data_IF_343881985947
#
_entry.id   IF_343881985947
#
_cell.length_a   1.000
_cell.length_b   1.000
_cell.length_c   1.000
_cell.angle_alpha   90.00
_cell.angle_beta   90.00
_cell.angle_gamma   90.00
#
_symmetry.space_group_name_H-M   'P 1'
#
loop_
_entity.id
_entity.type
_entity.pdbx_description
1 polymer ?
#
# COMPACT_ATOMS: atom_id res chain seq x y z
N UNK A 1 -12.28 1.14 0.93
CA UNK A 1 -12.25 0.32 -0.46
C UNK A 1 -12.01 1.10 -1.52
N UNK A 2 -11.98 2.45 -1.73
CA UNK A 2 -12.19 3.40 -2.42
C UNK A 2 -10.70 3.63 -3.54
N UNK A 3 -9.67 3.41 -2.01
CA UNK A 3 -8.18 3.90 -2.70
C UNK A 3 -7.85 2.89 -3.60
N UNK A 4 -7.88 1.58 -3.05
CA UNK A 4 -7.51 0.19 -4.18
C UNK A 4 -8.28 0.24 -5.46
N UNK A 5 -9.38 0.60 -5.02
CA UNK A 5 -10.41 0.65 -6.82
C UNK A 5 -9.75 1.40 -7.62
N UNK A 6 -9.46 2.94 -7.07
CA UNK A 6 -8.75 4.24 -7.96
C UNK A 6 -7.54 3.64 -8.44
N UNK A 7 -6.53 3.01 -7.82
CA UNK A 7 -5.17 3.13 -7.98
C UNK A 7 -5.80 1.33 -9.40
N UNK A 8 -6.69 0.80 -9.02
CA UNK A 8 -7.09 -0.43 -10.46
C UNK A 8 -6.90 0.23 -11.72
N UNK A 9 -8.20 1.22 -11.51
CA UNK A 9 -8.82 2.17 -12.08
C UNK A 9 -7.03 2.68 -12.85
N UNK A 10 -7.00 3.70 -12.32
CA UNK A 10 -5.43 3.89 -13.15
C UNK A 10 -3.91 3.25 -13.56
N UNK A 11 -4.33 1.56 -12.89
CA UNK A 11 -3.13 1.10 -13.32
C UNK A 11 -1.92 0.80 -12.13
N UNK A 12 -2.21 1.81 -11.18
CA UNK A 12 -1.12 2.07 -10.01
C UNK A 12 -1.04 0.20 -9.07
N UNK A 13 0.15 0.13 -9.09
CA UNK A 13 0.57 -1.39 -9.04
C UNK A 13 1.23 -1.21 -7.17
N UNK A 14 1.84 -0.08 -6.67
CA UNK A 14 1.78 -0.35 -5.20
C UNK A 14 1.43 1.26 -4.60
N UNK A 15 1.17 0.68 -3.71
CA UNK A 15 0.76 1.62 -2.09
C UNK A 15 1.62 1.80 -1.24
N UNK A 16 2.49 2.98 -1.06
CA UNK A 16 3.13 3.29 -0.13
C UNK A 16 2.31 4.07 0.88
N UNK A 17 2.22 3.47 2.46
CA UNK A 17 1.83 4.20 3.66
C UNK A 17 3.07 4.38 4.58
N UNK A 18 2.87 5.80 5.55
CA UNK A 18 3.32 5.69 6.23
C UNK A 18 3.21 4.88 7.55
N UNK A 19 4.28 4.09 8.21
CA UNK A 19 4.47 2.75 9.02
C UNK A 19 3.94 3.88 10.23
N UNK A 20 3.11 2.97 10.98
CA UNK A 20 2.65 3.76 12.35
C UNK A 20 1.99 4.99 12.30
N UNK A 21 1.43 5.78 11.36
CA UNK A 21 0.96 7.01 11.05
C UNK A 21 -0.32 7.01 9.96
N UNK A 22 -0.76 5.25 9.41
CA UNK A 22 -1.46 5.15 8.51
C UNK A 22 -2.70 4.27 9.35
N UNK A 23 -4.01 4.74 9.35
CA UNK A 23 -4.58 3.71 9.71
C UNK A 23 -5.63 3.24 9.03
N UNK A 24 -5.27 1.96 8.68
CA UNK A 24 -6.45 1.38 7.80
C UNK A 24 -7.43 0.45 8.76
N UNK A 25 -8.24 0.74 7.32
CA UNK A 25 -10.17 0.46 8.24
C UNK A 25 -10.17 -1.38 7.18
N UNK A 26 -10.86 -2.10 7.68
CA UNK A 26 -10.71 -3.65 7.01
C UNK A 26 -9.81 -4.01 6.72
N UNK A 27 -9.03 -4.14 7.45
CA UNK A 27 -6.87 -4.78 6.52
C UNK A 27 -7.73 -6.11 5.91
N UNK A 28 -8.74 -6.78 6.25
CA UNK A 28 -8.79 -8.39 6.00
C UNK A 28 -8.85 -8.06 4.55
N UNK A 29 -10.04 -6.80 3.80
CA UNK A 29 -10.82 -7.29 3.03
C UNK A 29 -9.83 -6.00 1.76
N UNK A 30 -8.81 -4.99 2.50
CA UNK A 30 -7.82 -4.18 2.01
C UNK A 30 -7.18 -5.36 1.38
N UNK A 31 -6.14 -5.98 2.13
CA UNK A 31 -5.25 -6.96 2.19
C UNK A 31 -5.63 -8.01 0.38
N UNK A 32 -6.65 -8.27 0.81
CA UNK A 32 -7.32 -9.74 0.09
C UNK A 32 -7.90 -9.33 -1.66
N UNK A 33 -8.29 -7.58 -1.39
CA UNK A 33 -8.65 -6.89 -2.57
C UNK A 33 -7.52 -6.66 -3.39
N UNK A 34 -5.93 -6.08 -2.68
CA UNK A 34 -5.00 -6.20 -2.70
C UNK A 34 -4.48 -7.61 -3.90
N UNK A 35 -4.24 -8.48 -3.14
CA UNK A 35 -3.39 -9.73 -3.28
C UNK A 35 -4.04 -10.23 -5.09
N UNK A 36 -5.78 -9.87 -4.86
CA UNK A 36 -6.54 -10.29 -6.35
C UNK A 36 -5.97 -9.59 -7.34
N UNK A 37 -5.93 -8.79 -7.17
CA UNK A 37 -5.34 -7.47 -7.94
C UNK A 37 -4.16 -7.51 -8.37
N UNK A 38 -3.57 -7.27 -7.55
CA UNK A 38 -1.05 -7.71 -7.94
C UNK A 38 -1.22 -6.42 -7.26
N UNK A 39 -1.78 -5.82 -6.65
CA UNK A 39 -1.20 -4.59 -5.95
C UNK A 39 -0.70 -4.78 -4.45
N UNK A 40 0.73 -4.30 -4.11
CA UNK A 40 1.36 -4.27 -3.45
C UNK A 40 1.44 -3.09 -2.41
N UNK A 41 0.60 -3.58 -0.94
CA UNK A 41 0.47 -2.82 -0.07
C UNK A 41 2.07 -2.62 0.57
N UNK A 42 3.08 -1.69 0.81
CA UNK A 42 4.27 -1.28 1.72
C UNK A 42 3.96 -0.45 3.05
N UNK A 43 4.59 -0.43 3.72
CA UNK A 43 4.51 0.68 5.28
C UNK A 43 6.29 0.62 4.65
N UNK A 44 6.37 2.32 5.03
CA UNK A 44 7.66 2.76 4.45
C UNK A 44 7.87 3.96 5.86
N UNK A 45 9.01 3.77 7.01
CA UNK A 45 9.62 4.60 7.89
C UNK A 45 10.22 5.41 7.03
N UNK A 46 10.58 6.43 7.81
CA UNK A 46 11.81 7.37 7.28
C UNK A 46 12.99 6.67 7.38
N UNK A 47 13.05 5.75 8.31
CA UNK A 47 14.35 4.84 7.91
C UNK A 47 14.95 3.95 6.79
N UNK A 48 13.48 3.36 6.42
CA UNK A 48 13.62 2.64 4.90
C UNK A 48 14.03 3.60 3.58
N UNK A 49 14.03 5.08 3.84
CA UNK A 49 13.93 5.49 2.36
C UNK A 49 15.55 6.41 2.60
N UNK A 50 16.25 6.03 3.79
CA UNK A 50 18.20 6.40 3.75
C UNK A 50 18.64 5.04 3.47
N UNK A 51 17.85 3.87 3.45
CA UNK A 51 19.01 2.62 2.94
C UNK A 51 18.90 2.51 1.82
N UNK A 52 18.11 2.98 0.66
CA UNK A 52 18.10 2.77 -0.31
C UNK A 52 18.93 2.70 -1.29
N UNK A 53 20.32 2.83 -1.02
CA UNK A 53 21.71 3.03 -1.83
C UNK A 53 22.31 1.69 -0.90
N UNK A 54 22.28 0.65 -1.77
CA UNK A 54 23.15 -0.60 -1.66
C UNK A 54 22.70 -1.36 -2.86
#
# INVERSE_FOLDING_TARGET
MKTLQSMLQSKARVLALEAGNTIVVDIKDMVSFANRHGITIVGVDENDLTQGQN
#
